data_IF_994502948484
#
_entry.id   IF_994502948484
#
_cell.length_a   1.000
_cell.length_b   1.000
_cell.length_c   1.000
_cell.angle_alpha   90.00
_cell.angle_beta   90.00
_cell.angle_gamma   90.00
#
_symmetry.space_group_name_H-M   'P 1'
#
loop_
_entity.id
_entity.type
_entity.pdbx_description
1 polymer ?
#
# COMPACT_ATOMS: atom_id res chain seq x y z
N UNK A 1 1.10 25.41 5.65
CA UNK A 1 -0.38 26.16 6.84
C UNK A 1 -0.99 24.99 7.26
N UNK A 2 -1.18 24.19 7.19
CA UNK A 2 -1.62 23.22 8.46
C UNK A 2 -0.89 23.05 9.45
N UNK A 3 0.34 22.65 9.09
CA UNK A 3 1.31 23.00 10.54
C UNK A 3 1.24 24.52 11.38
N UNK A 4 1.11 25.44 10.91
CA UNK A 4 1.26 26.72 11.09
C UNK A 4 -0.16 26.93 11.95
N UNK A 5 -1.30 26.47 11.22
CA UNK A 5 -2.73 26.66 12.11
C UNK A 5 -2.41 25.80 13.71
N UNK A 6 -1.95 24.70 13.58
CA UNK A 6 -2.11 23.73 15.19
C UNK A 6 -1.76 24.50 16.50
N UNK A 7 -1.98 24.56 17.34
CA UNK A 7 -2.15 24.22 18.37
C UNK A 7 -0.46 23.52 18.85
N UNK A 8 -0.24 24.23 19.98
CA UNK A 8 1.10 23.71 20.56
C UNK A 8 0.88 21.65 21.39
N UNK A 9 -0.47 21.45 21.50
CA UNK A 9 -0.69 20.30 21.57
C UNK A 9 -1.66 19.42 20.25
N UNK A 10 -1.47 20.38 19.39
CA UNK A 10 -2.71 20.20 17.83
C UNK A 10 -1.87 19.16 17.33
N UNK A 11 -2.88 18.23 16.69
CA UNK A 11 -2.97 17.04 15.67
C UNK A 11 -3.47 17.85 14.55
N UNK A 12 -2.60 17.35 13.46
CA UNK A 12 -3.73 17.32 12.20
C UNK A 12 -3.46 15.67 11.33
N UNK A 13 -4.64 15.41 10.58
CA UNK A 13 -4.86 14.27 9.90
C UNK A 13 -4.52 14.89 8.30
N UNK A 14 -4.20 14.57 7.24
CA UNK A 14 -3.88 14.89 6.14
C UNK A 14 -4.13 14.05 5.33
N UNK A 15 -5.18 13.72 4.07
CA UNK A 15 -4.93 13.07 2.76
C UNK A 15 -3.95 13.51 1.93
N UNK A 16 -3.07 12.41 1.08
CA UNK A 16 -2.25 13.06 0.72
C UNK A 16 -2.20 11.62 -0.35
N UNK A 17 -1.79 12.25 -1.81
CA UNK A 17 -1.03 11.57 -2.72
C UNK A 17 0.23 10.69 -2.45
N UNK A 18 0.82 9.73 -2.51
CA UNK A 18 1.90 8.94 -2.60
C UNK A 18 2.97 9.57 -3.11
N UNK A 19 2.96 10.41 -4.01
CA UNK A 19 4.16 10.97 -4.47
C UNK A 19 4.95 11.99 -3.53
N UNK A 20 4.08 12.40 -2.76
CA UNK A 20 4.52 14.02 -2.23
C UNK A 20 5.41 13.07 -0.84
N UNK A 21 5.77 11.94 -0.69
CA UNK A 21 6.25 10.90 0.51
C UNK A 21 7.92 10.38 -0.18
N UNK A 22 8.02 10.24 -2.04
CA UNK A 22 9.40 9.92 -2.01
C UNK A 22 9.42 10.98 -3.08
N UNK A 23 8.98 11.62 -3.82
CA UNK A 23 9.68 12.94 -4.80
C UNK A 23 10.65 13.97 -4.17
N UNK A 24 11.44 14.27 -5.13
CA UNK A 24 12.57 14.79 -4.43
C UNK A 24 12.03 16.69 -4.90
N UNK A 25 13.49 17.45 -4.77
CA UNK A 25 12.53 18.61 -5.21
C UNK A 25 12.54 19.47 -4.07
N UNK A 26 11.04 19.96 -3.96
CA UNK A 26 10.43 21.25 -2.83
C UNK A 26 9.79 20.12 -2.12
N UNK A 27 8.81 19.23 -2.58
CA UNK A 27 8.27 18.21 -1.22
C UNK A 27 9.31 17.63 -0.44
N UNK A 28 10.78 17.26 -1.01
CA UNK A 28 11.77 16.52 -0.24
C UNK A 28 12.44 17.98 1.00
N UNK A 29 12.08 18.71 0.97
CA UNK A 29 13.00 20.14 1.77
C UNK A 29 11.45 20.32 2.81
N UNK A 30 10.08 19.66 2.20
CA UNK A 30 9.14 19.68 3.23
C UNK A 30 8.98 18.91 4.41
N UNK A 31 9.50 17.50 3.85
CA UNK A 31 10.02 16.19 4.58
C UNK A 31 10.97 16.28 5.20
N UNK A 32 11.79 16.60 4.93
CA UNK A 32 13.42 17.42 5.82
C UNK A 32 12.57 18.36 6.29
N UNK A 33 12.54 19.17 6.60
CA UNK A 33 11.62 20.27 7.63
C UNK A 33 10.94 19.61 8.74
N UNK A 34 9.96 18.43 8.03
CA UNK A 34 9.13 18.08 9.14
C UNK A 34 9.70 17.21 10.01
N UNK A 35 10.73 16.16 9.33
CA UNK A 35 11.53 15.14 10.31
C UNK A 35 12.38 15.30 11.29
N UNK A 36 13.08 16.75 10.81
CA UNK A 36 14.35 17.45 11.58
C UNK A 36 13.26 18.13 13.20
N UNK A 37 12.18 18.71 12.69
CA UNK A 37 11.87 19.43 13.65
C UNK A 37 10.60 18.31 14.62
N UNK A 38 10.84 16.80 14.10
CA UNK A 38 9.95 15.68 14.73
C UNK A 38 8.31 16.12 14.61
N UNK A 39 7.90 16.72 13.77
CA UNK A 39 5.79 16.54 13.57
C UNK A 39 5.72 16.01 12.93
N UNK A 40 6.14 14.43 12.57
CA UNK A 40 5.74 13.21 11.64
C UNK A 40 5.27 12.48 13.03
N UNK A 41 4.32 11.76 13.18
CA UNK A 41 3.80 11.18 13.99
C UNK A 41 3.32 10.02 13.55
N UNK A 42 2.48 9.98 11.95
CA UNK A 42 2.55 8.78 11.91
C UNK A 42 2.24 8.78 9.81
N UNK A 43 2.37 7.58 9.25
CA UNK A 43 1.86 7.80 7.88
C UNK A 43 1.25 6.39 7.21
N UNK A 44 0.36 6.53 7.17
CA UNK A 44 -1.36 5.15 6.91
C UNK A 44 -1.17 5.30 5.23
N UNK A 45 -0.58 4.17 4.87
CA UNK A 45 -1.12 3.91 3.55
C UNK A 45 -2.56 3.28 3.62
N UNK A 46 -3.37 3.72 2.63
CA UNK A 46 -4.78 2.99 2.34
C UNK A 46 -4.53 2.47 1.04
N UNK A 47 -5.73 1.57 1.40
CA UNK A 47 -6.46 0.88 -0.19
C UNK A 47 -6.78 1.59 -1.35
N UNK A 48 -5.90 1.15 -2.28
CA UNK A 48 -6.56 2.05 -3.37
C UNK A 48 -8.00 1.18 -4.22
N UNK A 49 -8.58 2.71 -4.47
CA UNK A 49 -10.24 2.52 -5.36
C UNK A 49 -10.89 2.95 -3.99
N UNK A 50 -10.52 3.62 -3.40
CA UNK A 50 -11.46 4.42 -2.10
C UNK A 50 -12.21 5.40 -2.50
N UNK A 51 -12.01 6.21 -3.09
CA UNK A 51 -12.41 7.56 -3.70
C UNK A 51 -13.05 7.43 -4.99
N UNK A 52 -14.00 8.25 -5.79
CA UNK A 52 -14.57 8.11 -6.33
C UNK A 52 -14.12 8.52 -7.57
N UNK A 53 -14.28 7.77 -8.52
CA UNK A 53 -13.56 8.34 -10.39
C UNK A 53 -12.25 8.27 -9.83
N UNK A 54 -11.39 7.39 -8.73
CA UNK A 54 -9.71 7.05 -9.02
C UNK A 54 -9.44 6.03 -8.48
N UNK A 55 -8.43 5.24 -9.00
CA UNK A 55 -8.19 4.13 -8.21
C UNK A 55 -6.61 4.15 -7.25
N UNK A 56 -6.34 5.29 -7.46
CA UNK A 56 -5.02 5.70 -6.63
C UNK A 56 -5.09 5.44 -5.55
N UNK A 57 -4.38 4.69 -4.46
CA UNK A 57 -4.22 4.27 -3.24
C UNK A 57 -3.52 6.25 -2.80
N UNK A 58 -3.99 6.40 -1.72
CA UNK A 58 -4.10 7.94 -1.02
C UNK A 58 -3.26 7.33 0.81
N UNK A 59 -2.57 8.17 0.88
CA UNK A 59 -2.12 7.95 2.69
C UNK A 59 -2.31 9.30 3.13
N UNK A 60 -2.46 8.53 4.15
CA UNK A 60 -3.03 9.60 6.17
C UNK A 60 -1.53 10.19 6.46
N UNK A 61 -1.35 11.42 6.35
CA UNK A 61 -0.01 11.83 7.14
C UNK A 61 -0.62 12.34 8.40
N UNK A 62 -0.41 12.02 9.36
CA UNK A 62 -0.56 12.86 10.35
C UNK A 62 1.01 12.93 11.40
N UNK A 63 0.38 14.58 11.40
CA UNK A 63 1.39 15.78 12.31
C UNK A 63 0.86 15.77 13.55
N UNK A 64 1.73 16.21 14.40
CA UNK A 64 1.97 16.69 15.67
C UNK A 64 2.75 17.64 16.48
N UNK A 65 2.41 18.22 17.09
CA UNK A 65 3.37 19.24 17.21
C UNK A 65 3.83 18.99 18.99
N UNK A 66 3.32 17.83 19.71
CA UNK A 66 3.31 17.44 21.14
C UNK A 66 4.10 15.65 21.01
N UNK A 67 4.35 16.29 19.81
CA UNK A 67 5.61 14.19 19.99
C UNK A 67 6.72 14.54 21.50
N UNK A 68 6.71 13.30 22.01
CA UNK A 68 7.72 13.36 23.43
C UNK A 68 9.18 11.86 22.87
N UNK A 69 8.54 11.29 21.53
CA UNK A 69 9.14 10.19 21.17
C UNK A 69 10.67 10.56 19.61
N UNK A 70 11.52 10.55 18.95
CA UNK A 70 11.84 10.53 17.73
C UNK A 70 11.41 9.63 16.88
N UNK A 71 10.57 8.95 17.03
CA UNK A 71 10.08 7.89 15.80
C UNK A 71 8.87 8.04 15.33
N UNK A 72 9.21 7.85 13.84
CA UNK A 72 7.30 8.02 13.06
C UNK A 72 7.44 6.68 12.86
N UNK A 73 5.64 6.26 13.14
CA UNK A 73 4.69 5.20 13.01
C UNK A 73 4.41 5.41 11.33
N UNK A 74 5.07 4.07 10.46
CA UNK A 74 4.30 3.80 9.46
C UNK A 74 3.18 2.31 9.32
N UNK A 75 1.93 2.77 8.87
CA UNK A 75 1.22 1.21 8.94
C UNK A 75 0.79 1.47 7.68
N UNK A 76 0.39 -0.05 6.71
CA UNK A 76 0.80 -0.60 6.01
C UNK A 76 -1.35 -0.88 6.17
N UNK A 77 -2.27 -0.46 5.94
CA UNK A 77 -3.21 -0.77 5.63
C UNK A 77 -4.14 -0.78 4.12
N UNK A 78 -3.13 -1.25 3.28
CA UNK A 78 -3.57 -1.43 2.27
C UNK A 78 -4.50 -2.81 1.53
N UNK A 79 -3.77 -3.87 2.87
CA UNK A 79 -4.27 -5.31 2.53
C UNK A 79 -5.60 -5.38 2.20
N UNK A 80 -5.93 -6.77 1.81
CA UNK A 80 -7.49 -6.93 1.64
C UNK A 80 -8.01 -6.90 2.75
N UNK A 81 -7.36 -7.21 4.09
CA UNK A 81 -8.56 -7.49 5.78
C UNK A 81 -8.37 -5.68 6.23
N UNK A 82 -8.06 -4.84 5.36
CA UNK A 82 -8.66 -3.82 5.72
C UNK A 82 -9.69 -2.82 5.10
N UNK A 83 -10.07 -3.66 3.93
CA UNK A 83 -11.14 -2.96 3.06
C UNK A 83 -12.38 -4.10 2.73
N UNK A 84 -13.67 -3.39 2.26
CA UNK A 84 -14.12 -4.59 1.35
C UNK A 84 -14.54 -4.13 0.09
N UNK A 85 -14.21 -5.13 -0.67
CA UNK A 85 -14.48 -4.96 -2.04
C UNK A 85 -16.09 -4.73 -2.49
N UNK A 86 -16.57 -3.45 -3.12
CA UNK A 86 -17.68 -3.31 -3.65
C UNK A 86 -17.64 -2.76 -5.22
N UNK A 87 -18.92 -3.09 -5.83
CA UNK A 87 -18.87 -3.10 -7.42
C UNK A 87 -18.20 -2.00 -8.02
N UNK A 88 -18.53 -0.74 -7.88
CA UNK A 88 -17.40 0.40 -7.89
C UNK A 88 -15.96 0.82 -7.46
N UNK A 89 -16.05 0.38 -5.95
CA UNK A 89 -14.93 1.00 -4.96
C UNK A 89 -14.60 0.17 -4.11
N UNK A 90 -13.32 0.38 -3.12
CA UNK A 90 -13.11 -0.18 -1.91
C UNK A 90 -13.86 0.69 -0.87
N UNK A 91 -14.34 -0.24 0.50
CA UNK A 91 -15.22 0.76 1.24
C UNK A 91 -14.29 0.07 2.55
N UNK A 92 -14.15 1.18 3.59
CA UNK A 92 -13.41 1.01 4.72
C UNK A 92 -14.81 0.72 5.22
N UNK A 93 -15.50 -0.27 6.59
CA UNK A 93 -16.46 -0.70 7.61
C UNK A 93 -15.48 0.08 8.59
N UNK A 94 -16.42 0.25 9.70
CA UNK A 94 -16.26 0.84 11.03
C UNK A 94 -15.15 -0.21 11.65
N UNK A 95 -15.09 -1.38 11.23
CA UNK A 95 -14.61 -2.45 12.18
C UNK A 95 -12.96 -1.83 11.29
N UNK A 96 -12.78 -1.88 10.11
CA UNK A 96 -11.24 -2.00 9.19
C UNK A 96 -10.98 -0.22 9.74
N UNK A 97 -11.80 0.92 10.17
CA UNK A 97 -11.53 1.77 10.33
C UNK A 97 -11.14 1.66 11.94
N UNK A 98 -11.74 0.88 13.08
CA UNK A 98 -11.14 1.09 14.53
C UNK A 98 -9.99 -0.10 14.50
N UNK A 99 -10.10 -0.93 13.27
CA UNK A 99 -8.54 -1.58 13.29
C UNK A 99 -7.56 -0.95 13.05
N UNK A 100 -7.37 0.21 11.81
CA UNK A 100 -6.41 1.14 11.64
C UNK A 100 -6.06 1.84 12.95
N UNK A 101 -7.51 2.67 13.58
CA UNK A 101 -6.94 3.55 14.75
C UNK A 101 -6.74 2.70 16.18
N UNK A 102 -6.77 1.32 16.32
CA UNK A 102 -6.11 0.42 17.43
C UNK A 102 -4.47 0.16 16.68
N UNK A 103 -3.81 0.22 15.61
CA UNK A 103 -2.36 0.16 15.38
C UNK A 103 -1.95 1.51 15.78
N UNK A 104 -2.48 2.58 15.22
CA UNK A 104 -2.09 4.10 15.32
C UNK A 104 -2.10 4.43 16.77
N UNK A 105 -2.98 3.62 17.83
CA UNK A 105 -3.08 4.21 19.13
C UNK A 105 -1.57 3.27 20.22
N UNK A 106 -1.42 1.97 19.42
CA UNK A 106 -1.12 1.04 19.97
C UNK A 106 0.52 1.52 19.69
N UNK A 107 0.82 2.06 19.07
CA UNK A 107 2.56 2.25 18.07
C UNK A 107 3.73 1.17 18.49
N UNK A 108 2.97 -0.24 18.05
CA UNK A 108 3.88 -1.15 18.43
C UNK A 108 4.42 -1.46 16.91
N UNK A 109 5.05 -2.32 16.84
CA UNK A 109 5.10 -3.06 15.42
C UNK A 109 4.79 -4.42 15.19
N UNK A 110 4.14 -4.41 13.42
CA UNK A 110 3.05 -5.61 13.54
C UNK A 110 3.88 -5.97 12.03
N UNK A 111 4.27 -7.13 12.17
CA UNK A 111 5.15 -7.83 11.31
C UNK A 111 3.92 -7.50 9.90
N UNK A 112 4.57 -6.93 8.88
CA UNK A 112 4.17 -7.22 7.63
C UNK A 112 2.98 -5.70 7.47
N UNK A 113 2.87 -4.99 8.76
CA UNK A 113 1.09 -3.92 9.14
C UNK A 113 1.88 -2.62 9.02
N UNK A 114 2.87 -3.06 10.74
CA UNK A 114 3.34 -1.59 11.14
C UNK A 114 4.57 -1.52 11.63
N UNK A 115 5.68 -0.90 11.17
CA UNK A 115 6.98 0.13 12.18
C UNK A 115 7.05 1.05 12.57
N UNK A 116 7.42 1.02 13.42
CA UNK A 116 8.10 2.05 14.09
C UNK A 116 10.07 2.72 13.72
N UNK A 117 10.20 3.54 13.22
CA UNK A 117 11.45 3.86 12.47
C UNK A 117 11.88 5.66 12.69
N UNK A 118 13.42 5.05 13.88
CA UNK A 118 13.55 6.74 14.28
C UNK A 118 13.91 7.54 13.31
N UNK A 119 13.49 9.17 13.14
CA UNK A 119 13.91 9.62 12.07
C UNK A 119 15.40 9.47 11.82
N UNK A 120 16.21 9.73 12.34
CA UNK A 120 17.77 9.42 12.01
C UNK A 120 17.57 8.40 11.17
N UNK A 121 17.12 7.15 10.81
CA UNK A 121 17.02 6.60 10.07
C UNK A 121 16.18 6.76 8.27
N UNK A 122 14.88 7.57 8.49
CA UNK A 122 14.30 8.27 7.86
C UNK A 122 15.19 9.33 6.86
N UNK A 123 15.87 10.21 7.68
CA UNK A 123 16.96 11.03 7.07
C UNK A 123 18.06 10.16 6.18
N UNK A 124 18.77 9.30 6.65
CA UNK A 124 19.99 8.18 5.87
C UNK A 124 18.64 7.72 4.49
N UNK A 125 17.26 7.63 4.70
CA UNK A 125 16.95 7.10 3.34
C UNK A 125 16.60 8.52 2.49
N UNK A 126 17.04 9.88 2.55
CA UNK A 126 17.05 10.84 2.06
C UNK A 126 15.14 11.25 2.42
N UNK A 127 14.85 11.24 3.33
CA UNK A 127 13.85 11.56 3.95
C UNK A 127 12.58 10.77 3.34
N UNK A 128 12.42 9.81 2.59
CA UNK A 128 11.21 9.11 2.03
C UNK A 128 10.49 9.01 3.53
N UNK A 129 9.31 8.68 3.37
CA UNK A 129 8.21 8.37 3.59
C UNK A 129 7.17 7.40 3.18
N UNK A 130 7.33 6.77 2.16
CA UNK A 130 6.89 5.84 1.76
C UNK A 130 6.85 4.82 2.88
N UNK A 131 5.60 4.43 3.05
CA UNK A 131 4.94 3.19 3.68
C UNK A 131 6.24 1.99 3.83
N UNK A 132 6.00 1.64 2.48
CA UNK A 132 6.63 0.39 1.69
C UNK A 132 8.29 0.17 1.72
N UNK A 133 8.46 1.71 2.03
CA UNK A 133 10.00 1.62 2.66
C UNK A 133 10.73 1.17 3.87
N UNK A 134 9.31 1.10 4.52
CA UNK A 134 9.56 1.06 6.06
C UNK A 134 8.74 -0.51 6.78
N UNK A 135 7.98 -1.03 6.40
CA UNK A 135 6.96 -1.89 6.47
C UNK A 135 7.30 -3.17 4.94
N UNK A 136 7.71 -4.15 5.92
CA UNK A 136 7.78 -5.52 4.70
C UNK A 136 6.23 -5.99 4.19
N UNK A 137 6.16 -5.96 2.73
CA UNK A 137 5.08 -6.86 2.57
C UNK A 137 5.41 -8.00 2.29
N UNK A 138 4.08 -8.57 2.72
CA UNK A 138 3.68 -10.28 3.16
C UNK A 138 4.59 -11.04 1.85
N UNK A 139 5.34 -12.07 1.76
CA UNK A 139 5.54 -12.45 0.39
C UNK A 139 4.38 -13.19 0.07
N UNK A 140 3.12 -13.20 -0.05
CA UNK A 140 1.67 -14.00 -0.74
C UNK A 140 2.39 -14.57 -2.27
N UNK A 141 3.55 -14.92 -2.57
CA UNK A 141 4.31 -16.11 -3.53
C UNK A 141 3.85 -17.06 -3.28
N UNK A 142 2.65 -17.53 -3.77
CA UNK A 142 2.54 -19.46 -4.22
C UNK A 142 3.91 -19.95 -4.27
N UNK A 143 4.24 -20.86 -3.64
CA UNK A 143 4.86 -21.54 -4.19
C UNK A 143 4.61 -22.57 -5.47
N UNK A 144 4.48 -21.81 -6.48
CA UNK A 144 4.83 -22.34 -7.64
C UNK A 144 5.29 -24.03 -8.06
N UNK A 145 4.67 -24.92 -7.64
CA UNK A 145 4.96 -26.08 -8.09
C UNK A 145 4.99 -26.23 -9.76
N UNK A 146 6.45 -25.97 -10.05
CA UNK A 146 7.18 -25.58 -11.36
C UNK A 146 6.39 -26.75 -12.12
N UNK A 147 6.54 -28.03 -11.40
CA UNK A 147 6.32 -29.52 -11.59
C UNK A 147 4.39 -29.96 -12.70
N UNK A 148 4.06 -29.47 -11.44
CA UNK A 148 2.74 -29.33 -11.83
C UNK A 148 2.30 -28.52 -12.99
N UNK A 149 2.80 -26.71 -12.76
CA UNK A 149 2.45 -26.11 -14.19
C UNK A 149 2.96 -26.63 -15.17
N UNK A 150 4.13 -27.55 -15.50
CA UNK A 150 4.36 -27.49 -16.70
C UNK A 150 3.52 -28.89 -17.22
N UNK A 151 3.25 -29.69 -15.93
CA UNK A 151 1.83 -31.15 -16.23
C UNK A 151 0.79 -30.07 -17.06
N UNK A 152 0.30 -29.02 -16.05
CA UNK A 152 -0.83 -27.95 -16.58
C UNK A 152 -0.56 -27.45 -18.12
N UNK A 153 0.44 -27.01 -18.51
CA UNK A 153 0.89 -26.67 -19.98
C UNK A 153 0.55 -27.42 -20.98
N UNK A 154 1.32 -29.00 -20.67
CA UNK A 154 1.60 -29.70 -21.21
C UNK A 154 0.20 -30.37 -21.58
N UNK A 155 -0.79 -30.52 -20.90
CA UNK A 155 -2.14 -30.70 -21.20
C UNK A 155 -3.12 -29.85 -21.22
N UNK A 156 -2.65 -28.61 -21.54
CA UNK A 156 -3.72 -27.55 -22.35
C UNK A 156 -3.34 -27.35 -23.77
N UNK A 157 -1.50 -27.69 -24.16
CA UNK A 157 -1.26 -27.75 -25.31
C UNK A 157 -1.87 -28.74 -25.99
N UNK A 158 -1.51 -30.12 -25.18
CA UNK A 158 -2.81 -31.30 -26.28
C UNK A 158 -3.69 -30.94 -26.74
N UNK A 159 -4.76 -30.20 -25.65
CA UNK A 159 -6.12 -30.01 -25.74
C UNK A 159 -6.56 -29.08 -27.08
N UNK A 160 -5.12 -28.38 -27.14
CA UNK A 160 -5.24 -27.13 -28.26
C UNK A 160 -4.93 -27.86 -29.26
N UNK A 161 -4.20 -28.75 -29.44
CA UNK A 161 -3.74 -29.29 -30.87
C UNK A 161 -5.00 -30.15 -31.22
N UNK A 162 -5.32 -31.15 -30.18
CA UNK A 162 -6.68 -31.87 -30.39
C UNK A 162 -7.55 -31.21 -31.37
N UNK A 163 -8.12 -30.01 -30.67
CA UNK A 163 -8.72 -29.07 -31.35
C UNK A 163 -9.00 -28.67 -32.47
N UNK A 164 -7.39 -27.75 -32.98
CA UNK A 164 -6.79 -28.03 -34.31
C UNK A 164 -7.16 -28.89 -35.09
N UNK A 165 -6.66 -30.05 -34.87
CA UNK A 165 -7.03 -31.21 -35.91
C UNK A 165 -8.44 -31.12 -35.94
N UNK A 166 -9.34 -31.20 -34.97
CA UNK A 166 -11.03 -30.96 -35.30
C UNK A 166 -11.61 -30.12 -36.31
N UNK A 167 -10.87 -29.25 -36.16
CA UNK A 167 -11.21 -27.60 -37.14
C UNK A 167 -10.92 -28.57 -38.65
N UNK A 168 -9.63 -28.88 -38.27
CA UNK A 168 -9.03 -29.25 -39.88
C UNK A 168 -9.64 -30.26 -40.15
N UNK A 169 -10.07 -31.25 -39.79
CA UNK A 169 -11.32 -32.26 -40.26
C UNK A 169 -12.51 -31.17 -40.74
N UNK A 170 -13.12 -30.46 -40.10
CA UNK A 170 -14.44 -29.97 -40.27
C UNK A 170 -14.20 -29.09 -41.65
N UNK A 171 -12.97 -28.31 -41.46
CA UNK A 171 -12.50 -27.48 -43.22
C UNK A 171 -12.64 -28.44 -43.95
N UNK A 172 -11.67 -29.12 -44.08
CA UNK A 172 -11.56 -30.41 -45.47
C UNK A 172 -12.93 -30.96 -45.80
N UNK A 173 -13.82 -31.09 -44.60
CA UNK A 173 -15.67 -31.81 -44.81
C UNK A 173 -16.20 -30.74 -45.82
N UNK A 174 -15.89 -29.69 -45.55
CA UNK A 174 -16.98 -28.04 -46.21
C UNK A 174 -16.30 -27.85 -47.56
N UNK A 175 -14.54 -28.30 -47.35
CA UNK A 175 -14.14 -27.59 -49.06
C UNK A 175 -14.09 -28.87 -49.99
N UNK A 176 -14.67 -30.34 -49.19
CA UNK A 176 -14.61 -31.50 -49.90
C UNK A 176 -15.74 -31.42 -51.09
#
# INVERSE_FOLDING_TARGET
RALSSLSARGRAAIVCFPGIFYRGGAEQKIRKYLVDNNFIETVISLPPNLFYGTSIAVNILVLSKHKTDTKTQFIDASGEEFFKKETNNNVLTDEHIAKIIDLFNKKEPVKYIAASVDNSKIEENGYNLSVSSYVEAEDKHEVIDIVKLNADIARTVKRVDALRADIDAIIREIEG
#
